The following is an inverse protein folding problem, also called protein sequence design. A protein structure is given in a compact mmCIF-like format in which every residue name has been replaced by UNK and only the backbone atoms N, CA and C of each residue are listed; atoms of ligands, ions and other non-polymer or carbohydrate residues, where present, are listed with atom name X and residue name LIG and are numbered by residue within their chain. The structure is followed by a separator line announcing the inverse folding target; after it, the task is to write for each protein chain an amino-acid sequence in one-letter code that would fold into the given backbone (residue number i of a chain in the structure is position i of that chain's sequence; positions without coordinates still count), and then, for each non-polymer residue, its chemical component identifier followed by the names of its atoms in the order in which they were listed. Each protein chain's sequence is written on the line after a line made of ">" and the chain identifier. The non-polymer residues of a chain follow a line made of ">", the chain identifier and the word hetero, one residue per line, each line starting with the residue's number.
data_IF_461950302282
#
_entry.id   IF_461950302282
#
_cell.length_a   1.000
_cell.length_b   1.000
_cell.length_c   1.000
_cell.angle_alpha   90.00
_cell.angle_beta   90.00
_cell.angle_gamma   90.00
#
_symmetry.space_group_name_H-M   'P 1'
#
loop_
_entity.id
_entity.type
_entity.pdbx_description
1 polymer ?
#
# COMPACT_ATOMS: atom_id res chain seq x y z
N UNK A 1 -43.82 -27.20 1.80
CA UNK A 1 -42.79 -26.22 1.68
C UNK A 1 -41.16 -27.08 2.71
N UNK A 2 -40.39 -27.22 1.51
CA UNK A 2 -38.80 -27.26 2.55
C UNK A 2 -38.21 -26.58 1.46
N UNK A 3 -37.51 -25.88 3.21
CA UNK A 3 -36.39 -24.41 3.02
C UNK A 3 -34.99 -25.25 2.95
N UNK A 4 -35.04 -24.81 1.25
CA UNK A 4 -33.84 -25.18 0.89
C UNK A 4 -32.85 -24.18 1.87
N UNK A 5 -31.91 -24.69 2.87
CA UNK A 5 -30.59 -23.79 3.16
C UNK A 5 -29.35 -24.07 2.37
N UNK A 6 -29.20 -23.31 2.03
CA UNK A 6 -28.06 -23.25 0.87
C UNK A 6 -27.21 -23.75 1.98
N UNK A 7 -26.10 -24.65 1.11
CA UNK A 7 -25.47 -25.24 1.80
C UNK A 7 -24.49 -24.57 1.50
N UNK A 8 -23.31 -24.07 3.07
CA UNK A 8 -22.11 -23.02 2.67
C UNK A 8 -21.19 -23.81 2.23
N UNK A 9 -21.16 -23.16 0.87
CA UNK A 9 -20.06 -23.86 0.08
C UNK A 9 -18.59 -23.50 0.69
N UNK A 10 -18.41 -24.77 1.09
CA UNK A 10 -16.85 -24.65 1.57
C UNK A 10 -15.70 -23.40 1.05
N UNK A 11 -15.36 -22.23 1.16
CA UNK A 11 -14.72 -21.86 0.35
C UNK A 11 -13.34 -22.55 0.03
N UNK A 12 -12.78 -22.11 -1.16
CA UNK A 12 -11.92 -22.94 -1.80
C UNK A 12 -10.93 -22.67 -1.05
N UNK A 13 -9.64 -23.50 -0.52
CA UNK A 13 -8.83 -23.51 0.18
C UNK A 13 -7.85 -22.36 -0.57
N UNK A 14 -7.98 -22.05 -2.12
CA UNK A 14 -7.53 -20.71 -2.78
C UNK A 14 -7.43 -19.45 -2.21
N UNK A 15 -8.79 -19.37 -1.70
CA UNK A 15 -9.22 -17.91 -1.37
C UNK A 15 -9.02 -17.59 0.30
N UNK A 16 -8.60 -18.60 0.66
CA UNK A 16 -8.18 -18.75 2.31
C UNK A 16 -6.69 -17.77 1.83
N UNK A 17 -5.66 -18.97 1.08
CA UNK A 17 -4.69 -19.04 0.97
C UNK A 17 -4.07 -17.61 -0.17
N UNK A 18 -5.10 -17.08 -0.60
CA UNK A 18 -4.94 -15.59 -0.71
C UNK A 18 -5.19 -14.39 -0.33
N UNK A 19 -6.22 -14.58 0.51
CA UNK A 19 -6.19 -13.71 1.61
C UNK A 19 -5.01 -13.49 2.75
N UNK A 20 -4.49 -14.80 3.33
CA UNK A 20 -2.88 -14.96 4.23
C UNK A 20 -2.17 -14.57 3.28
N UNK A 21 -1.63 -14.79 1.72
CA UNK A 21 -0.73 -13.70 1.04
C UNK A 21 -0.40 -12.58 1.08
N UNK A 22 -1.88 -11.87 1.12
CA UNK A 22 -2.38 -10.44 1.09
C UNK A 22 -1.59 -9.73 2.36
N UNK A 23 -2.30 -10.34 3.65
CA UNK A 23 -2.15 -9.92 4.91
C UNK A 23 -0.45 -10.30 5.18
N UNK A 24 0.18 -11.37 4.75
CA UNK A 24 1.42 -11.13 4.64
C UNK A 24 1.96 -10.70 4.20
N UNK A 25 1.97 -10.30 2.95
CA UNK A 25 2.79 -9.45 2.04
C UNK A 25 2.76 -7.76 2.60
N UNK A 26 1.61 -7.22 3.73
CA UNK A 26 1.38 -6.32 3.95
C UNK A 26 2.27 -6.10 5.37
N UNK A 27 1.92 -7.41 5.97
CA UNK A 27 2.97 -7.62 7.48
C UNK A 27 4.54 -7.39 6.98
N UNK A 28 5.02 -8.03 5.81
CA UNK A 28 5.95 -8.39 5.22
C UNK A 28 6.84 -6.80 4.91
N UNK A 29 5.87 -6.04 4.52
CA UNK A 29 5.93 -4.41 3.99
C UNK A 29 6.12 -3.74 5.34
N UNK A 30 5.30 -3.71 6.37
CA UNK A 30 5.34 -3.26 7.15
C UNK A 30 6.87 -3.39 8.27
N UNK A 31 7.13 -5.00 8.24
CA UNK A 31 8.95 -5.34 8.97
C UNK A 31 9.62 -4.48 8.12
N UNK A 32 9.48 -4.57 6.58
CA UNK A 32 10.68 -3.91 5.91
C UNK A 32 10.98 -2.51 6.87
N UNK A 33 9.69 -1.63 6.52
CA UNK A 33 10.10 -0.27 6.78
C UNK A 33 10.15 0.09 8.51
N UNK A 34 9.92 -1.24 9.15
CA UNK A 34 10.62 -0.97 10.38
C UNK A 34 12.06 -1.05 10.87
N UNK A 35 12.70 -2.48 9.52
CA UNK A 35 14.27 -2.00 9.84
C UNK A 35 15.06 -1.62 9.15
N UNK A 36 14.49 -0.17 8.06
CA UNK A 36 15.22 0.43 7.87
C UNK A 36 14.98 1.90 7.76
N UNK A 37 16.29 2.95 7.72
CA UNK A 37 16.27 4.16 8.70
C UNK A 37 15.84 5.53 7.39
N UNK A 38 14.89 6.21 7.79
CA UNK A 38 14.05 7.08 6.68
C UNK A 38 15.24 7.85 6.14
N UNK A 39 15.38 8.16 5.27
CA UNK A 39 16.46 8.89 4.60
C UNK A 39 16.64 10.36 5.11
N UNK A 40 16.90 11.61 5.25
CA UNK A 40 16.80 12.99 5.58
C UNK A 40 16.49 13.48 4.47
N UNK A 41 17.06 12.82 3.73
CA UNK A 41 16.34 13.90 1.98
C UNK A 41 14.75 13.59 2.04
N UNK A 42 14.25 13.08 2.69
CA UNK A 42 12.81 12.61 2.25
C UNK A 42 12.27 11.36 1.26
N UNK A 43 13.72 10.79 0.27
CA UNK A 43 13.64 10.11 -0.36
C UNK A 43 14.93 9.32 -0.56
N UNK A 44 14.45 8.02 -1.26
CA UNK A 44 15.97 7.00 -1.64
C UNK A 44 16.14 5.70 -0.15
N UNK A 45 15.55 6.00 0.79
CA UNK A 45 15.59 4.97 1.64
C UNK A 45 15.60 3.35 1.33
N UNK A 46 14.43 2.85 -0.23
CA UNK A 46 14.68 1.69 -0.61
C UNK A 46 16.42 1.33 -0.89
N UNK A 47 16.88 2.58 -1.06
CA UNK A 47 18.61 1.92 -1.54
C UNK A 47 19.64 1.27 -0.53
N UNK A 48 18.60 0.87 0.58
CA UNK A 48 19.15 0.33 1.65
C UNK A 48 18.81 -1.02 1.85
N UNK A 49 18.23 -1.58 0.71
CA UNK A 49 17.75 -3.23 0.18
C UNK A 49 18.47 -3.20 -0.87
N UNK A 50 19.37 -2.48 -1.37
CA UNK A 50 20.35 -2.87 -2.26
C UNK A 50 19.71 -2.40 -3.74
N UNK A 51 18.41 -1.66 -3.75
CA UNK A 51 17.66 -1.39 -5.17
C UNK A 51 18.36 -0.39 -5.78
N UNK A 52 18.58 -0.22 -7.05
CA UNK A 52 19.20 0.97 -7.47
C UNK A 52 18.72 2.30 -7.11
N UNK A 53 19.29 3.53 -7.45
CA UNK A 53 18.48 4.73 -6.97
C UNK A 53 17.34 5.43 -8.10
N UNK A 54 16.28 5.83 -7.95
CA UNK A 54 15.57 6.27 -8.65
C UNK A 54 16.05 6.62 -9.83
N UNK A 55 15.93 6.30 -10.86
CA UNK A 55 16.27 6.48 -12.81
C UNK A 55 15.63 8.12 -12.79
N UNK A 56 14.33 7.87 -12.78
CA UNK A 56 13.42 9.64 -12.75
C UNK A 56 14.74 10.70 -12.58
N UNK A 57 14.64 10.03 -10.92
CA UNK A 57 15.24 11.19 -10.66
C UNK A 57 16.86 11.57 -10.89
N UNK A 58 17.44 10.61 -11.59
CA UNK A 58 18.96 10.54 -11.85
C UNK A 58 19.23 11.23 -13.35
N UNK A 59 17.92 11.18 -14.17
CA UNK A 59 17.38 12.06 -15.26
C UNK A 59 17.56 12.78 -15.18
N UNK A 60 16.45 13.76 -14.82
CA UNK A 60 15.59 14.67 -14.44
C UNK A 60 15.62 15.80 -13.57
N UNK A 61 16.50 15.48 -12.04
CA UNK A 61 17.07 15.84 -10.93
C UNK A 61 15.52 16.35 -10.27
N UNK A 62 14.56 15.86 -10.33
CA UNK A 62 13.48 15.98 -10.35
C UNK A 62 12.79 13.96 -9.56
N UNK A 63 12.26 14.61 -8.19
CA UNK A 63 11.65 13.06 -7.26
C UNK A 63 10.34 12.53 -8.78
N UNK A 64 10.13 11.16 -8.81
CA UNK A 64 9.31 10.87 -9.45
C UNK A 64 8.00 11.16 -8.32
N UNK A 65 6.30 10.38 -8.58
CA UNK A 65 5.85 10.36 -8.16
C UNK A 65 5.55 9.14 -7.29
N UNK A 66 6.24 8.22 -7.08
CA UNK A 66 6.75 6.85 -6.30
C UNK A 66 7.87 7.36 -4.78
N UNK A 67 8.60 8.71 -5.50
CA UNK A 67 10.28 8.99 -4.56
C UNK A 67 9.62 9.41 -3.12
N UNK A 68 9.87 8.57 -2.36
CA UNK A 68 9.73 9.30 -0.90
C UNK A 68 8.56 8.03 -0.24
N UNK A 69 8.48 7.25 -1.57
CA UNK A 69 7.01 6.13 -1.03
C UNK A 69 7.89 5.44 0.39
N UNK A 70 8.92 4.84 0.20
CA UNK A 70 9.20 4.00 1.63
C UNK A 70 9.80 4.56 2.67
N UNK A 71 10.24 5.85 2.71
CA UNK A 71 10.82 6.71 3.66
C UNK A 71 9.69 7.37 4.10
N UNK A 72 8.17 7.61 3.58
CA UNK A 72 7.10 8.14 4.45
C UNK A 72 6.84 6.53 4.96
N UNK A 73 6.63 5.18 4.17
CA UNK A 73 6.72 4.31 5.38
C UNK A 73 7.69 4.03 6.91
N UNK A 74 8.66 4.69 6.47
CA UNK A 74 10.18 4.37 6.94
C UNK A 74 9.66 4.65 9.02
N UNK A 75 9.09 6.73 7.89
CA UNK A 75 8.57 7.44 8.75
C UNK A 75 6.94 6.77 9.75
N UNK A 76 6.01 6.71 9.10
CA UNK A 76 4.75 6.45 9.62
C UNK A 76 4.77 5.19 10.37
N UNK A 77 6.10 4.30 10.46
CA UNK A 77 5.96 3.06 11.20
C UNK A 77 6.65 3.44 12.50
N UNK A 78 7.17 4.50 12.90
CA UNK A 78 7.66 5.10 13.80
C UNK A 78 7.23 6.17 14.56
N UNK A 79 5.69 6.42 13.94
CA UNK A 79 5.10 7.84 14.24
C UNK A 79 5.02 9.33 13.88
N UNK A 80 6.12 9.19 13.16
CA UNK A 80 6.45 10.39 12.51
C UNK A 80 5.76 10.76 11.38
N UNK A 81 4.41 11.60 11.82
CA UNK A 81 3.31 11.25 10.51
C UNK A 81 3.77 12.81 9.89
N UNK A 82 4.37 13.59 10.47
CA UNK A 82 4.34 15.03 9.53
C UNK A 82 5.82 15.02 8.67
N UNK A 83 6.60 13.97 9.37
CA UNK A 83 7.36 13.76 8.23
C UNK A 83 7.14 13.07 7.10
N UNK A 84 6.01 11.98 7.41
CA UNK A 84 5.86 10.96 6.86
C UNK A 84 5.19 11.62 5.39
N UNK A 85 3.83 12.54 5.47
CA UNK A 85 3.45 13.48 4.87
C UNK A 85 4.44 14.27 3.75
N UNK A 86 5.39 14.94 4.80
CA UNK A 86 6.45 15.27 3.90
C UNK A 86 6.57 14.81 2.92
N UNK A 87 7.36 13.58 3.11
CA UNK A 87 8.16 12.66 2.45
C UNK A 87 7.63 12.19 1.18
N UNK A 88 6.44 11.69 1.32
CA UNK A 88 4.92 11.22 0.40
C UNK A 88 3.80 10.94 0.97
N UNK A 89 2.95 11.91 0.73
CA UNK A 89 1.38 12.19 1.27
C UNK A 89 0.73 10.35 0.92
N UNK A 90 1.42 10.09 -0.38
CA UNK A 90 0.03 9.15 -0.88
C UNK A 90 1.12 8.06 0.08
N UNK A 91 2.60 7.75 0.37
CA UNK A 91 3.06 7.11 1.00
C UNK A 91 2.53 7.06 2.24
N UNK A 92 1.71 7.86 3.35
CA UNK A 92 1.31 7.88 4.50
C UNK A 92 0.19 7.42 3.86
N UNK A 93 -1.06 7.15 3.58
CA UNK A 93 -2.26 6.82 2.76
C UNK A 93 -2.21 5.06 2.61
N UNK A 94 -1.05 4.73 1.70
CA UNK A 94 -0.92 3.35 1.18
C UNK A 94 -0.44 3.15 2.72
N UNK A 95 0.46 3.53 3.67
CA UNK A 95 0.67 2.82 5.04
C UNK A 95 -0.51 2.66 5.77
N UNK A 96 -1.50 3.44 5.97
CA UNK A 96 -2.57 3.71 6.52
C UNK A 96 -3.51 2.25 5.62
N UNK A 97 -3.78 2.51 4.58
CA UNK A 97 -4.25 1.02 4.06
C UNK A 97 -3.84 -0.27 4.32
N UNK A 98 -2.76 -0.48 3.67
CA UNK A 98 -1.86 -1.57 4.85
C UNK A 98 -1.78 -2.39 5.93
N UNK A 99 -1.74 -1.34 6.78
CA UNK A 99 -2.07 -1.30 7.93
C UNK A 99 -3.93 -2.09 8.12
N UNK A 100 -4.72 -1.30 7.39
CA UNK A 100 -5.90 -1.78 7.55
C UNK A 100 -6.06 -3.32 6.67
N UNK A 101 -5.52 -3.79 5.59
CA UNK A 101 -5.19 -4.70 5.01
C UNK A 101 -4.89 -5.93 5.91
N UNK A 102 -3.96 -5.86 7.02
CA UNK A 102 -3.90 -7.27 7.65
C UNK A 102 -5.11 -7.65 8.68
N UNK A 103 -6.12 -6.35 9.51
CA UNK A 103 -6.52 -7.57 10.17
C UNK A 103 -7.72 -7.97 9.23
N UNK A 104 -8.09 -7.02 7.90
CA UNK A 104 -9.30 -7.99 7.17
C UNK A 104 -8.74 -8.77 6.31
N UNK A 105 -7.95 -9.07 5.83
CA UNK A 105 -7.24 -9.91 5.09
C UNK A 105 -7.44 -11.48 6.40
N UNK A 106 -7.09 -11.31 7.36
CA UNK A 106 -7.08 -12.32 8.20
C UNK A 106 -8.70 -12.79 8.60
N UNK A 107 -9.54 -11.84 9.02
CA UNK A 107 -10.83 -12.04 9.01
C UNK A 107 -11.44 -12.29 7.63
N UNK A 108 -11.30 -12.07 6.58
CA UNK A 108 -11.78 -12.22 5.33
C UNK A 108 -10.86 -14.33 5.14
N UNK A 109 -10.27 -14.73 5.22
CA UNK A 109 -9.36 -15.83 5.38
C UNK A 109 -10.38 -16.91 6.39
N UNK A 110 -10.66 -15.94 7.65
CA UNK A 110 -11.14 -16.93 8.50
C UNK A 110 -12.55 -17.25 8.15
N UNK A 111 -13.54 -16.21 7.97
CA UNK A 111 -14.74 -15.99 7.09
C UNK A 111 -15.13 -16.65 5.88
N UNK A 112 -13.86 -17.03 4.99
CA UNK A 112 -14.05 -17.26 3.49
C UNK A 112 -14.83 -16.39 2.64
N UNK A 113 -14.27 -15.58 3.10
CA UNK A 113 -14.60 -14.49 1.75
C UNK A 113 -14.09 -14.51 0.46
N UNK A 114 -14.84 -14.32 -0.54
CA UNK A 114 -14.33 -14.30 -1.63
C UNK A 114 -13.63 -12.76 -2.21
N UNK A 115 -12.06 -12.84 -2.88
CA UNK A 115 -11.67 -11.70 -2.86
C UNK A 115 -12.21 -10.82 -3.83
N UNK A 116 -13.11 -11.67 -4.81
CA UNK A 116 -13.67 -10.61 -6.21
C UNK A 116 -14.68 -10.11 -5.49
N UNK A 117 -15.74 -10.81 -4.46
CA UNK A 117 -16.96 -10.02 -3.66
C UNK A 117 -16.64 -8.81 -3.10
N UNK A 118 -14.96 -9.12 -2.72
CA UNK A 118 -14.93 -8.31 -2.08
C UNK A 118 -14.37 -6.83 -2.55
N UNK A 119 -13.77 -7.41 -3.47
CA UNK A 119 -13.54 -5.91 -4.96
C UNK A 119 -14.26 -5.23 -5.26
N UNK A 120 -15.51 -5.91 -5.29
CA UNK A 120 -16.55 -5.46 -6.28
C UNK A 120 -17.40 -4.78 -5.06
N UNK A 121 -17.81 -5.39 -3.73
CA UNK A 121 -18.36 -4.94 -2.98
C UNK A 121 -18.00 -3.47 -2.24
N UNK A 122 -16.59 -3.39 -2.29
CA UNK A 122 -16.18 -1.92 -2.11
C UNK A 122 -15.53 -0.68 -3.10
N UNK A 123 -15.85 -1.41 -4.44
CA UNK A 123 -15.33 -1.09 -5.45
C UNK A 123 -13.97 -0.54 -5.66
N UNK A 124 -13.27 -1.27 -4.96
CA UNK A 124 -11.68 -1.12 -4.90
C UNK A 124 -10.55 -0.84 -6.26
N UNK A 125 -11.62 -1.21 -7.58
CA UNK A 125 -11.00 -0.70 -8.52
C UNK A 125 -11.20 0.33 -8.56
N UNK A 126 -12.06 1.13 -8.40
CA UNK A 126 -12.48 2.88 -8.19
C UNK A 126 -11.69 3.63 -7.63
N UNK A 127 -11.63 3.75 -6.46
CA UNK A 127 -10.47 3.46 -5.53
C UNK A 127 -9.26 3.51 -6.11
N UNK A 128 -8.68 2.53 -6.37
CA UNK A 128 -7.64 2.28 -6.74
C UNK A 128 -7.29 3.36 -7.90
N UNK A 129 -8.07 3.77 -8.95
CA UNK A 129 -7.83 4.79 -10.06
C UNK A 129 -7.83 6.03 -9.50
N UNK A 130 -9.16 6.17 -8.29
CA UNK A 130 -9.14 7.47 -7.57
C UNK A 130 -7.47 8.19 -7.10
N UNK A 131 -6.71 6.93 -6.49
CA UNK A 131 -5.43 6.77 -6.07
C UNK A 131 -4.50 7.50 -6.79
N UNK A 132 -4.41 6.36 -8.13
CA UNK A 132 -3.74 6.89 -8.88
C UNK A 132 -3.90 8.34 -9.85
N UNK A 133 -5.28 8.82 -9.59
CA UNK A 133 -5.66 10.18 -10.52
C UNK A 133 -4.69 11.18 -8.97
N UNK A 134 -5.27 10.60 -8.14
CA UNK A 134 -4.23 11.82 -7.20
C UNK A 134 -3.03 11.76 -6.88
N UNK A 135 -2.37 10.76 -6.85
CA UNK A 135 -1.11 10.57 -6.93
C UNK A 135 -0.30 11.00 -8.13
N UNK A 136 -1.01 11.19 -9.72
CA UNK A 136 -0.64 11.69 -10.74
C UNK A 136 -0.54 13.45 -10.75
N UNK A 137 -1.78 13.87 -9.96
CA UNK A 137 -2.11 15.23 -9.51
C UNK A 137 -0.97 15.86 -8.78
N UNK A 138 -0.59 15.50 -7.40
CA UNK A 138 0.10 15.58 -6.59
C UNK A 138 1.53 15.91 -6.92
N UNK A 139 1.87 14.54 -8.26
CA UNK A 139 3.26 14.92 -9.10
C UNK A 139 2.93 16.00 -9.80
N UNK A 140 2.49 16.70 -10.46
CA UNK A 140 2.63 17.38 -11.67
C UNK A 140 2.63 18.65 -10.64
N UNK A 141 1.94 18.58 -9.51
CA UNK A 141 2.25 20.22 -9.05
C UNK A 141 3.28 19.93 -8.03
N UNK A 142 3.50 19.14 -7.58
CA UNK A 142 5.52 18.70 -7.26
C UNK A 142 6.00 19.19 -7.98
N UNK A 143 6.14 18.82 -9.36
CA UNK A 143 7.31 18.85 -10.64
C UNK A 143 7.30 20.59 -10.64
N UNK A 144 5.50 20.96 -11.13
CA UNK A 144 5.76 22.28 -11.59
C UNK A 144 6.20 22.98 -10.36
N UNK A 145 6.05 23.19 -9.35
CA UNK A 145 6.83 23.68 -8.13
C UNK A 145 8.20 23.73 -8.05
N UNK A 146 9.20 22.94 -8.69
CA UNK A 146 10.43 22.80 -8.60
C UNK A 146 11.21 23.50 -9.98
N UNK A 147 10.04 23.51 -11.14
CA UNK A 147 10.29 24.09 -12.07
C UNK A 147 10.39 25.64 -12.11
#
# INVERSE_FOLDING_TARGET
>A
MTSHRPRASAVPLLQRLLWLSVAGGCAAALVVAATIEPSPSGYGTHTQLGLPPCGFLLLTGSPCPGCGLTTAFAHAIRGDWTLAIGANPLGLALFVMTCCCIPLGLVAALRGWSLASVVDRFSLNRWALAIACCAAVLWVVRFAAVL
#
